data_IF_392456657346
#
_entry.id   IF_392456657346
#
_cell.length_a   1.000
_cell.length_b   1.000
_cell.length_c   1.000
_cell.angle_alpha   90.00
_cell.angle_beta   90.00
_cell.angle_gamma   90.00
#
_symmetry.space_group_name_H-M   'P 1'
#
loop_
_entity.id
_entity.type
_entity.pdbx_description
1 polymer ?
#
# COMPACT_ATOMS: atom_id res chain seq x y z
N UNK A 1 -3.62 -10.38 11.67
CA UNK A 1 -1.74 -9.99 12.57
C UNK A 1 -1.95 -8.72 11.50
N UNK A 2 -1.22 -7.28 12.61
CA UNK A 2 -1.22 -5.94 12.17
C UNK A 2 -0.17 -5.99 10.92
N UNK A 3 1.37 -6.92 11.12
CA UNK A 3 1.88 -6.96 9.95
C UNK A 3 1.58 -6.90 8.40
N UNK A 4 0.48 -7.65 7.58
CA UNK A 4 -0.37 -7.75 6.77
C UNK A 4 -0.85 -6.37 6.18
N UNK A 5 -0.64 -5.33 6.86
CA UNK A 5 -0.95 -3.60 6.42
C UNK A 5 0.72 -3.00 5.93
N UNK A 6 1.54 -3.67 6.42
CA UNK A 6 2.55 -3.35 5.74
C UNK A 6 2.95 -3.75 4.31
N UNK A 7 3.78 -3.22 2.85
CA UNK A 7 4.13 -3.64 1.77
C UNK A 7 4.19 -4.96 1.32
N UNK A 8 5.37 -5.45 2.39
CA UNK A 8 5.81 -6.60 2.91
C UNK A 8 5.26 -8.09 3.38
N UNK A 9 4.33 -7.48 3.95
CA UNK A 9 3.41 -8.12 4.78
C UNK A 9 2.09 -8.80 4.02
N UNK A 10 1.89 -7.68 3.28
CA UNK A 10 0.74 -8.22 2.08
C UNK A 10 1.01 -8.86 0.76
N UNK A 11 2.46 -8.79 0.18
CA UNK A 11 3.31 -9.89 -0.37
C UNK A 11 3.34 -10.78 0.30
N UNK A 12 3.85 -11.26 0.94
CA UNK A 12 3.53 -12.72 2.25
C UNK A 12 2.33 -12.76 1.96
N UNK A 13 1.17 -12.66 2.61
CA UNK A 13 0.07 -12.86 2.71
C UNK A 13 -0.70 -13.42 1.34
N UNK A 14 -0.18 -12.43 -0.05
CA UNK A 14 -0.59 -12.73 -0.90
C UNK A 14 0.06 -13.95 -1.61
N UNK A 15 1.06 -14.34 -1.37
CA UNK A 15 2.09 -15.44 -1.39
C UNK A 15 1.11 -16.65 -1.37
N UNK A 16 1.16 -16.59 -0.02
CA UNK A 16 1.10 -17.76 1.01
C UNK A 16 -0.69 -17.72 0.69
N UNK A 17 -1.53 -17.38 0.71
CA UNK A 17 -2.48 -17.79 0.59
C UNK A 17 -3.64 -17.51 -0.52
N UNK A 18 -2.98 -17.14 -1.76
CA UNK A 18 -3.38 -16.78 -2.93
C UNK A 18 -2.90 -18.09 -4.07
N UNK A 19 -1.55 -17.38 -4.09
CA UNK A 19 -0.59 -18.32 -5.18
C UNK A 19 0.42 -19.42 -4.79
N UNK A 20 0.36 -19.86 -3.61
CA UNK A 20 1.12 -21.18 -2.68
C UNK A 20 -0.18 -22.26 -2.84
N UNK A 21 -1.09 -21.65 -2.14
CA UNK A 21 -2.77 -21.99 -1.83
C UNK A 21 -3.23 -22.75 -3.28
N UNK A 22 -2.56 -22.33 -4.47
CA UNK A 22 -3.20 -22.66 -5.60
C UNK A 22 -4.54 -22.16 -6.08
N UNK A 23 -4.18 -20.32 -6.13
CA UNK A 23 -5.43 -19.66 -6.61
C UNK A 23 -5.26 -20.06 -8.18
N UNK A 24 -6.24 -20.40 -9.04
CA UNK A 24 -5.95 -20.84 -10.55
C UNK A 24 -6.08 -19.38 -11.36
N UNK A 25 -4.83 -18.48 -11.35
CA UNK A 25 -4.59 -17.54 -11.62
C UNK A 25 -4.48 -16.99 -13.33
N UNK A 26 -3.92 -18.14 -13.62
CA UNK A 26 -3.82 -18.65 -15.35
C UNK A 26 -5.31 -18.67 -15.75
N UNK A 27 -6.24 -19.70 -15.07
CA UNK A 27 -7.42 -20.07 -15.71
C UNK A 27 -8.39 -18.52 -15.02
N UNK A 28 -8.36 -17.90 -14.19
CA UNK A 28 -9.28 -16.73 -13.66
C UNK A 28 -9.01 -15.45 -14.73
N UNK A 29 -8.08 -15.19 -15.03
CA UNK A 29 -7.45 -13.96 -15.73
C UNK A 29 -7.58 -14.43 -17.02
N UNK A 30 -6.98 -15.39 -17.77
CA UNK A 30 -6.82 -15.60 -19.02
C UNK A 30 -7.88 -14.44 -19.89
N UNK A 31 -8.74 -13.80 -19.48
CA UNK A 31 -9.96 -13.19 -20.31
C UNK A 31 -10.01 -11.87 -19.30
N UNK A 32 -9.59 -10.68 -19.99
CA UNK A 32 -9.93 -9.45 -19.34
C UNK A 32 -11.39 -9.19 -18.79
N UNK A 33 -11.46 -8.55 -17.89
CA UNK A 33 -12.52 -7.98 -17.26
C UNK A 33 -13.25 -7.30 -18.26
N UNK A 34 -12.98 -6.61 -19.40
CA UNK A 34 -13.86 -6.21 -20.25
C UNK A 34 -14.21 -6.77 -21.26
N UNK A 35 -13.32 -8.36 -21.16
CA UNK A 35 -14.09 -9.44 -22.26
C UNK A 35 -15.61 -9.54 -22.37
N UNK A 36 -16.23 -9.43 -23.15
CA UNK A 36 -17.54 -9.81 -23.45
C UNK A 36 -18.24 -10.90 -22.89
N UNK A 37 -18.88 -11.19 -22.15
CA UNK A 37 -19.48 -12.74 -21.61
C UNK A 37 -19.48 -13.81 -22.25
N UNK A 38 -19.93 -13.64 -24.00
CA UNK A 38 -20.50 -14.50 -24.81
C UNK A 38 -19.09 -15.36 -25.03
N UNK A 39 -17.78 -14.43 -25.00
CA UNK A 39 -16.88 -15.11 -25.14
C UNK A 39 -15.59 -15.33 -23.90
N UNK A 40 -16.79 -15.54 -22.71
CA UNK A 40 -15.79 -15.47 -21.10
C UNK A 40 -15.90 -17.18 -21.21
N UNK A 41 -14.96 -17.93 -20.90
CA UNK A 41 -15.09 -19.39 -19.91
C UNK A 41 -15.62 -19.14 -18.51
N UNK A 42 -16.65 -20.44 -18.34
CA UNK A 42 -16.86 -20.22 -16.99
C UNK A 42 -16.37 -20.57 -15.74
N UNK A 43 -14.97 -20.76 -16.48
CA UNK A 43 -14.00 -20.57 -15.41
C UNK A 43 -13.25 -19.34 -15.09
N UNK A 44 -13.89 -17.78 -15.61
CA UNK A 44 -13.18 -16.86 -15.38
C UNK A 44 -13.83 -16.50 -14.30
N UNK A 45 -13.01 -15.39 -13.07
CA UNK A 45 -13.67 -14.58 -12.03
C UNK A 45 -12.89 -14.07 -11.25
N UNK A 46 -14.04 -13.14 -10.56
CA UNK A 46 -13.43 -11.65 -10.40
C UNK A 46 -12.60 -11.72 -8.65
N UNK A 47 -12.64 -13.31 -8.16
CA UNK A 47 -11.97 -13.17 -6.65
C UNK A 47 -10.95 -12.01 -5.93
N UNK A 48 -9.84 -12.27 -6.66
CA UNK A 48 -8.88 -11.68 -6.70
C UNK A 48 -8.91 -10.21 -6.62
N UNK A 49 -9.56 -9.51 -7.90
CA UNK A 49 -10.02 -8.03 -7.41
C UNK A 49 -10.69 -7.66 -6.11
N UNK A 50 -12.01 -8.66 -5.94
CA UNK A 50 -12.92 -8.32 -4.79
C UNK A 50 -12.33 -8.74 -3.40
N UNK A 51 -11.04 -9.55 -3.32
CA UNK A 51 -9.94 -9.22 -2.27
C UNK A 51 -9.60 -7.75 -2.34
N UNK A 52 -9.16 -7.29 -3.47
CA UNK A 52 -8.20 -6.25 -3.72
C UNK A 52 -9.25 -4.92 -3.23
N UNK A 53 -10.37 -5.00 -3.64
CA UNK A 53 -11.28 -4.19 -3.09
C UNK A 53 -11.60 -4.25 -1.85
N UNK A 54 -11.77 -5.40 -1.49
CA UNK A 54 -11.97 -5.54 0.37
C UNK A 54 -10.65 -4.78 0.78
N UNK A 55 -9.82 -4.99 0.48
CA UNK A 55 -8.69 -4.19 1.32
C UNK A 55 -8.58 -2.91 1.03
N UNK A 56 -9.04 -1.89 -0.26
CA UNK A 56 -8.95 -0.87 -0.50
C UNK A 56 -10.13 -0.14 0.51
N UNK A 57 -11.61 -1.19 0.97
CA UNK A 57 -12.75 -0.55 1.57
C UNK A 57 -12.00 -0.65 3.22
N UNK A 58 -11.16 -1.62 3.35
CA UNK A 58 -10.79 -1.11 4.61
C UNK A 58 -9.59 0.36 4.83
N UNK A 59 -8.91 0.36 3.37
CA UNK A 59 -8.25 1.37 3.66
C UNK A 59 -9.17 2.73 3.84
N UNK A 60 -10.04 2.95 2.91
CA UNK A 60 -11.00 4.29 3.21
C UNK A 60 -11.40 4.50 4.42
N UNK A 61 -11.78 3.32 5.28
CA UNK A 61 -12.28 3.66 6.67
C UNK A 61 -11.24 3.75 7.75
N UNK A 62 -9.79 3.26 7.32
CA UNK A 62 -8.38 3.50 8.29
C UNK A 62 -7.48 4.36 7.94
N UNK A 63 -7.42 4.86 7.03
CA UNK A 63 -6.67 5.70 6.12
C UNK A 63 -5.24 5.38 6.54
N UNK A 64 -4.91 5.79 7.85
CA UNK A 64 -3.38 5.76 8.30
C UNK A 64 -3.09 4.45 8.79
N UNK A 65 -3.90 3.28 8.96
CA UNK A 65 -3.29 2.15 9.51
C UNK A 65 -2.38 0.86 8.24
N UNK A 66 -2.71 1.84 6.99
CA UNK A 66 -1.88 1.10 6.04
C UNK A 66 -1.00 1.36 5.83
N UNK A 67 0.36 0.81 5.30
CA UNK A 67 1.61 1.17 4.98
C UNK A 67 1.79 2.09 3.19
N UNK A 68 0.96 1.13 2.64
CA UNK A 68 0.96 1.48 1.00
C UNK A 68 -0.46 2.31 0.68
N UNK A 69 -0.05 2.60 -0.40
CA UNK A 69 -1.50 3.39 -0.95
C UNK A 69 -2.42 2.57 -2.27
N UNK A 70 -3.36 3.24 -2.18
CA UNK A 70 -4.41 1.96 -3.29
C UNK A 70 -4.00 1.71 -4.17
N UNK A 71 -2.87 2.78 -5.01
CA UNK A 71 -1.95 3.27 -6.47
C UNK A 71 -1.12 0.99 -6.18
N UNK A 72 -0.91 0.64 -5.10
CA UNK A 72 -0.58 -0.75 -4.74
C UNK A 72 -1.57 -1.82 -5.03
N UNK A 73 -2.32 -1.83 -4.66
CA UNK A 73 -3.53 -2.32 -4.98
C UNK A 73 -3.92 -2.40 -6.74
N UNK A 74 -3.72 -1.27 -7.24
CA UNK A 74 -4.05 -1.27 -8.58
C UNK A 74 -3.01 -2.02 -9.61
N UNK A 75 -1.71 -1.43 -9.25
CA UNK A 75 -0.80 -2.43 -9.61
C UNK A 75 -0.68 -3.69 -9.35
N UNK A 76 -0.91 -4.45 -8.24
CA UNK A 76 -1.34 -6.00 -7.68
C UNK A 76 -2.67 -6.57 -8.92
N UNK A 77 -3.56 -5.69 -8.93
CA UNK A 77 -4.82 -6.38 -10.19
C UNK A 77 -4.02 -5.86 -11.48
N UNK A 78 -3.64 -5.52 -11.78
CA UNK A 78 -2.78 -5.05 -13.38
C UNK A 78 -2.47 -6.39 -13.72
N UNK A 79 -1.09 -6.35 -12.53
CA UNK A 79 -0.33 -7.55 -13.08
C UNK A 79 -0.71 -8.84 -12.41
N UNK A 80 -2.15 -8.98 -12.16
CA UNK A 80 -2.86 -10.32 -12.05
C UNK A 80 -3.31 -10.69 -13.26
N UNK A 81 -3.59 -9.78 -14.10
CA UNK A 81 -4.38 -10.12 -15.62
C UNK A 81 -3.17 -10.10 -16.53
N UNK A 82 -2.36 -8.95 -16.24
CA UNK A 82 -1.16 -8.76 -17.67
C UNK A 82 0.29 -8.78 -16.99
N UNK A 83 1.17 -9.61 -16.56
CA UNK A 83 2.25 -8.98 -16.71
C UNK A 83 3.58 -9.78 -17.14
N UNK A 84 5.01 -9.16 -16.93
CA UNK A 84 6.16 -9.21 -17.64
C UNK A 84 6.70 -10.04 -16.45
N UNK A 85 5.93 -10.41 -14.94
CA UNK A 85 6.31 -11.23 -13.83
C UNK A 85 5.89 -12.13 -14.16
N UNK A 86 6.48 -13.46 -13.16
CA UNK A 86 6.37 -14.82 -13.33
C UNK A 86 5.16 -14.94 -12.23
N UNK A 87 5.46 -13.28 -11.11
CA UNK A 87 4.26 -14.21 -9.90
C UNK A 87 3.16 -14.64 -10.16
N UNK A 88 2.19 -14.04 -10.35
CA UNK A 88 0.65 -14.68 -10.96
C UNK A 88 0.84 -15.61 -12.41
N UNK A 89 1.89 -15.89 -12.61
CA UNK A 89 1.62 -17.13 -13.83
C UNK A 89 1.40 -18.61 -12.99
N UNK A 90 0.58 -19.47 -13.92
CA UNK A 90 -0.13 -21.15 -13.65
C UNK A 90 -1.01 -20.87 -12.54
N UNK A 91 -1.75 -22.20 -12.12
CA UNK A 91 -2.77 -22.08 -11.64
C UNK A 91 -2.34 -22.69 -9.95
N UNK A 92 -1.18 -23.42 -10.42
CA UNK A 92 -1.05 -24.11 -9.00
C UNK A 92 0.89 -24.25 -8.51
N UNK A 93 1.11 -24.35 -7.45
CA UNK A 93 2.36 -24.22 -7.12
C UNK A 93 3.32 -25.45 -7.83
N UNK A 94 2.69 -26.36 -8.02
CA UNK A 94 2.78 -27.69 -8.66
C UNK A 94 3.59 -27.51 -9.95
N UNK A 95 2.36 -26.72 -10.59
CA UNK A 95 2.70 -26.27 -11.83
C UNK A 95 4.10 -25.32 -12.46
N UNK A 96 3.99 -24.20 -11.30
CA UNK A 96 4.89 -23.50 -11.42
C UNK A 96 6.36 -24.17 -11.11
N UNK A 97 6.49 -24.96 -10.01
CA UNK A 97 7.75 -26.07 -10.47
C UNK A 97 7.67 -26.52 -11.66
N UNK A 98 7.42 -27.24 -12.41
CA UNK A 98 6.95 -28.21 -13.46
C UNK A 98 7.61 -26.85 -14.59
N UNK A 99 7.05 -25.65 -14.57
CA UNK A 99 7.61 -24.80 -15.78
C UNK A 99 9.47 -23.96 -15.07
N UNK A 100 9.35 -24.12 -13.82
CA UNK A 100 10.56 -23.92 -13.60
C UNK A 100 10.29 -21.79 -13.22
N UNK A 101 8.89 -22.07 -13.15
CA UNK A 101 9.18 -20.56 -13.10
C UNK A 101 10.01 -19.68 -12.09
N UNK A 102 10.46 -19.77 -10.89
CA UNK A 102 11.26 -19.64 -10.25
C UNK A 102 12.30 -18.38 -10.81
N UNK A 103 13.00 -19.45 -11.42
CA UNK A 103 14.26 -19.70 -12.43
C UNK A 103 14.20 -19.04 -13.88
N UNK A 104 12.99 -19.30 -14.31
CA UNK A 104 12.87 -18.52 -15.83
C UNK A 104 12.46 -17.32 -15.89
N UNK A 105 11.73 -16.47 -14.55
CA UNK A 105 11.05 -15.41 -14.72
C UNK A 105 11.28 -14.28 -13.48
N UNK A 106 11.49 -13.26 -13.45
CA UNK A 106 11.72 -11.91 -12.39
C UNK A 106 10.21 -12.05 -11.76
N UNK A 107 10.36 -12.48 -10.42
CA UNK A 107 9.40 -11.76 -9.51
C UNK A 107 9.36 -10.18 -9.41
N UNK A 108 7.28 -10.19 -9.21
CA UNK A 108 7.21 -8.87 -8.75
C UNK A 108 7.39 -8.24 -7.25
N UNK A 109 7.45 -9.15 -7.17
CA UNK A 109 8.01 -8.57 -5.89
C UNK A 109 9.54 -7.70 -5.51
N UNK A 110 10.30 -8.69 -6.42
CA UNK A 110 11.71 -8.06 -6.40
C UNK A 110 11.79 -6.71 -7.14
N UNK A 111 10.73 -6.35 -8.02
CA UNK A 111 10.86 -5.16 -8.52
C UNK A 111 10.29 -4.07 -7.59
N UNK A 112 9.25 -4.72 -7.05
CA UNK A 112 8.32 -3.42 -5.70
C UNK A 112 9.06 -3.31 -4.92
N UNK A 113 10.38 -3.97 -4.24
CA UNK A 113 11.06 -3.80 -3.43
C UNK A 113 12.02 -2.70 -3.45
N UNK A 114 12.46 -2.94 -4.87
CA UNK A 114 13.61 -1.42 -5.14
C UNK A 114 13.36 -0.26 -4.14
N UNK A 115 13.98 0.31 -3.81
CA UNK A 115 13.48 1.85 -3.00
C UNK A 115 12.90 3.00 -3.89
N UNK A 116 13.35 3.28 -5.14
CA UNK A 116 13.20 4.00 -6.12
C UNK A 116 11.39 3.95 -6.48
N UNK A 117 10.98 2.76 -6.75
CA UNK A 117 9.37 2.20 -6.72
C UNK A 117 8.96 2.11 -5.61
N UNK A 118 9.23 1.70 -4.68
CA UNK A 118 8.47 1.15 -3.34
C UNK A 118 7.81 2.63 -3.00
N UNK A 119 8.55 3.92 -2.88
CA UNK A 119 8.56 5.06 -2.48
C UNK A 119 7.51 5.61 -3.16
N UNK A 120 6.98 5.16 -4.19
CA UNK A 120 6.08 5.73 -5.14
C UNK A 120 4.37 5.22 -4.59
N UNK A 121 4.43 3.96 -3.80
CA UNK A 121 3.81 3.32 -3.30
C UNK A 121 3.31 3.61 -1.75
N UNK A 122 3.96 4.30 -1.14
CA UNK A 122 3.97 4.23 0.36
C UNK A 122 2.87 5.04 0.70
N UNK A 123 2.07 5.57 1.50
CA UNK A 123 0.78 6.66 1.89
C UNK A 123 2.00 7.17 3.04
N UNK A 124 2.06 8.26 2.43
CA UNK A 124 2.22 9.40 3.66
C UNK A 124 1.40 9.26 5.02
N UNK A 125 0.78 9.33 4.95
CA UNK A 125 -0.32 8.68 6.13
C UNK A 125 -0.01 8.21 7.26
N UNK A 126 0.87 6.52 6.72
CA UNK A 126 0.78 5.63 7.50
C UNK A 126 1.40 5.94 8.93
N UNK A 127 0.83 5.59 10.09
CA UNK A 127 0.98 5.59 11.69
C UNK A 127 1.19 3.81 11.79
N UNK A 128 2.06 3.34 11.96
CA UNK A 128 1.89 1.86 12.62
C UNK A 128 1.28 1.61 13.92
N UNK A 129 -0.13 0.93 13.46
CA UNK A 129 -1.06 1.19 14.35
C UNK A 129 -0.97 -1.19 14.73
N UNK A 130 -0.85 -1.40 16.00
CA UNK A 130 -0.60 -2.76 16.47
C UNK A 130 -2.51 -3.47 16.84
N UNK A 131 -3.26 -2.21 16.73
CA UNK A 131 -4.85 -2.90 17.11
C UNK A 131 -5.48 -3.54 15.98
N UNK A 132 -6.44 -4.14 16.53
CA UNK A 132 -7.63 -4.83 15.73
C UNK A 132 -8.18 -3.83 15.23
N UNK A 133 -8.19 -3.65 13.96
CA UNK A 133 -9.60 -2.58 13.27
C UNK A 133 -10.69 -3.72 12.77
N UNK A 134 -11.88 -2.54 13.36
CA UNK A 134 -13.32 -3.64 13.14
C UNK A 134 -13.79 -2.39 11.74
N UNK A 135 -13.73 -3.12 10.91
CA UNK A 135 -14.43 -2.04 9.77
C UNK A 135 -16.08 -2.20 9.95
N UNK A 136 -16.91 -1.04 9.25
CA UNK A 136 -18.06 -0.60 9.16
C UNK A 136 -18.27 -1.87 7.98
N UNK A 137 -19.67 -2.86 7.80
CA UNK A 137 -19.82 -3.34 7.02
C UNK A 137 -21.14 -3.48 5.96
N UNK A 138 -21.74 -1.65 6.75
CA UNK A 138 -22.91 -1.42 6.26
C UNK A 138 -22.90 -0.90 4.99
N UNK A 139 -24.09 -1.40 3.86
CA UNK A 139 -23.75 -0.85 2.54
C UNK A 139 -23.20 0.77 2.49
N UNK A 140 -24.06 1.39 3.42
CA UNK A 140 -23.08 3.17 3.36
C UNK A 140 -21.99 3.42 3.71
N UNK A 141 -21.26 2.67 4.08
CA UNK A 141 -19.31 2.63 4.77
C UNK A 141 -19.23 1.90 3.53
N UNK A 142 -19.19 1.28 2.65
CA UNK A 142 -18.62 0.94 1.67
C UNK A 142 -18.34 2.08 -0.01
N UNK A 143 -17.12 2.14 -0.64
CA UNK A 143 -17.27 3.07 -1.42
C UNK A 143 -16.74 2.92 -2.51
N UNK A 144 -17.59 2.92 -4.14
CA UNK A 144 -17.42 2.67 -5.05
C UNK A 144 -15.62 2.82 -5.48
N UNK A 145 -14.81 2.10 -5.61
CA UNK A 145 -13.59 2.20 -5.98
C UNK A 145 -13.07 2.97 -7.61
N UNK A 146 -13.32 4.01 -7.57
CA UNK A 146 -13.29 4.78 -8.93
C UNK A 146 -12.30 5.01 -9.07
N UNK A 147 -11.09 4.66 -8.46
CA UNK A 147 -9.83 5.19 -9.22
C UNK A 147 -9.23 3.51 -10.79
N UNK A 148 -10.08 2.57 -10.11
CA UNK A 148 -9.81 1.13 -10.38
C UNK A 148 -11.44 1.19 -11.36
N UNK A 149 -12.41 1.03 -10.68
CA UNK A 149 -13.69 0.78 -11.85
C UNK A 149 -14.12 2.21 -12.70
N UNK A 150 -13.96 3.22 -12.39
CA UNK A 150 -13.77 4.42 -13.23
C UNK A 150 -12.57 5.03 -13.75
N UNK A 151 -11.95 4.45 -13.94
CA UNK A 151 -10.38 4.57 -14.16
C UNK A 151 -10.64 5.59 -15.82
N UNK A 152 -11.28 5.00 -16.55
CA UNK A 152 -11.29 5.19 -18.20
C UNK A 152 -13.00 6.15 -18.19
N UNK A 153 -13.34 6.48 -17.22
CA UNK A 153 -14.78 7.32 -17.16
C UNK A 153 -14.69 8.39 -16.18
N UNK A 154 -13.54 8.75 -15.78
CA UNK A 154 -13.66 9.72 -14.52
C UNK A 154 -12.20 10.48 -14.43
N UNK A 155 -12.00 11.67 -14.85
CA UNK A 155 -10.47 12.31 -14.52
C UNK A 155 -10.18 12.34 -12.96
N UNK A 156 -9.14 11.37 -12.94
CA UNK A 156 -8.64 11.29 -11.73
C UNK A 156 -7.22 12.40 -11.45
N UNK A 157 -7.76 13.40 -11.92
CA UNK A 157 -6.21 14.48 -11.76
C UNK A 157 -6.65 14.94 -10.71
N UNK A 158 -7.92 15.40 -9.99
CA UNK A 158 -7.94 15.61 -8.48
C UNK A 158 -7.56 15.14 -7.53
N UNK A 159 -7.49 13.42 -7.48
CA UNK A 159 -7.42 12.66 -6.54
C UNK A 159 -5.89 12.78 -6.62
N UNK A 160 -4.96 12.78 -7.38
CA UNK A 160 -3.68 12.91 -7.72
C UNK A 160 -3.31 13.81 -7.25
N UNK A 161 -3.99 15.37 -7.35
CA UNK A 161 -3.31 16.79 -6.71
C UNK A 161 -3.51 16.43 -5.21
N UNK A 162 -4.65 15.83 -5.23
CA UNK A 162 -4.97 15.81 -3.31
C UNK A 162 -3.83 14.94 -2.53
N UNK A 163 -3.51 14.05 -3.29
CA UNK A 163 -2.61 13.07 -2.91
C UNK A 163 -1.02 13.76 -2.78
N UNK A 164 -0.74 14.40 -3.91
CA UNK A 164 0.30 15.42 -3.65
C UNK A 164 0.58 16.23 -2.49
N UNK A 165 -0.75 16.97 -2.35
CA UNK A 165 -0.55 18.26 -1.23
C UNK A 165 -0.43 17.04 0.10
N UNK A 166 -1.34 15.85 -0.12
CA UNK A 166 -0.88 15.72 1.50
C UNK A 166 0.74 15.27 1.53
N UNK A 167 1.15 14.85 0.99
CA UNK A 167 2.29 14.14 0.59
C UNK A 167 3.25 15.47 1.46
N UNK A 168 3.14 16.65 0.70
CA UNK A 168 4.02 18.17 0.98
C UNK A 168 3.61 18.51 2.36
N UNK A 169 2.11 18.54 2.69
CA UNK A 169 2.15 18.94 3.95
C UNK A 169 2.32 17.85 5.17
N UNK A 170 2.41 16.38 4.87
CA UNK A 170 3.08 15.63 5.50
C UNK A 170 4.29 16.14 6.10
N UNK A 171 5.22 16.27 4.85
CA UNK A 171 6.35 16.35 4.86
C UNK A 171 6.95 18.19 5.53
N UNK A 172 6.20 18.75 5.14
CA UNK A 172 6.27 20.53 6.12
C UNK A 172 6.04 19.95 7.43
N UNK A 173 5.27 19.34 7.55
CA UNK A 173 4.71 18.81 9.08
C UNK A 173 5.90 18.65 10.21
N UNK A 174 6.50 17.17 9.38
CA UNK A 174 8.12 16.52 10.21
C UNK A 174 9.18 17.47 10.16
N UNK A 175 8.95 18.68 8.85
CA UNK A 175 10.22 19.48 8.90
C UNK A 175 9.73 20.54 10.41
N UNK A 176 8.77 20.69 10.52
CA UNK A 176 8.73 22.10 11.44
C UNK A 176 8.46 21.22 12.90
N UNK A 177 8.00 20.26 13.33
CA UNK A 177 8.23 18.83 14.30
C UNK A 177 9.35 19.44 14.65
N UNK A 178 10.72 18.77 13.55
CA UNK A 178 12.53 18.76 14.07
C UNK A 178 12.53 19.90 14.27
N UNK A 179 12.45 21.13 13.53
CA UNK A 179 12.74 22.59 13.93
C UNK A 179 12.35 22.91 15.28
N UNK A 180 10.75 22.36 15.70
CA UNK A 180 10.32 22.82 16.78
C UNK A 180 11.29 22.16 18.16
N UNK A 181 11.74 20.90 17.73
CA UNK A 181 12.15 20.54 18.93
C UNK A 181 13.89 21.07 18.80
N UNK A 182 14.93 21.49 18.20
CA UNK A 182 15.86 22.49 17.51
C UNK A 182 15.47 23.07 18.59
N UNK A 183 14.76 24.28 18.41
CA UNK A 183 14.68 25.41 18.94
C UNK A 183 14.16 25.18 20.66
N UNK A 184 13.19 23.90 21.21
CA UNK A 184 13.67 23.85 22.29
C UNK A 184 14.77 23.43 23.32
N UNK A 185 15.38 22.74 22.46
CA UNK A 185 16.80 22.35 22.69
C UNK A 185 17.33 23.81 23.23
N UNK A 186 17.77 24.46 22.31
CA UNK A 186 18.79 25.92 21.93
C UNK A 186 17.73 26.60 23.54
N UNK A 187 16.78 26.51 23.89
CA UNK A 187 16.33 27.48 25.07
C UNK A 187 16.24 27.00 26.09
N UNK A 188 16.49 25.71 26.30
CA UNK A 188 16.74 24.88 27.29
C UNK A 188 18.47 25.10 27.78
N UNK A 189 19.19 25.01 26.76
CA UNK A 189 21.06 25.51 26.98
C UNK A 189 20.89 27.44 27.13
N UNK A 190 20.30 28.03 26.60
CA UNK A 190 20.50 29.14 26.84
C UNK A 190 19.61 29.46 28.61
N UNK A 191 18.60 28.76 28.87
CA UNK A 191 18.66 29.21 30.51
C UNK A 191 19.04 28.13 31.56
N UNK A 192 19.47 27.61 31.00
CA UNK A 192 20.80 26.82 31.96
C UNK A 192 22.13 27.68 32.14
N UNK A 193 22.58 28.62 30.76
CA UNK A 193 23.84 29.27 30.74
C UNK A 193 23.09 30.45 31.82
N UNK A 194 22.00 31.27 31.24
CA UNK A 194 21.44 32.43 32.38
C UNK A 194 21.59 32.17 34.09
N UNK A 195 21.30 30.92 34.37
CA UNK A 195 20.95 30.47 35.69
C UNK A 195 22.71 30.49 35.92
N UNK A 196 23.39 29.56 35.13
CA UNK A 196 24.91 29.53 35.91
C UNK A 196 25.28 30.90 36.20
N UNK A 197 25.26 32.09 35.18
CA UNK A 197 25.66 33.13 35.74
C UNK A 197 25.56 33.73 36.64
N UNK A 198 23.16 33.49 36.88
CA UNK A 198 23.06 34.13 38.17
C UNK A 198 23.48 33.84 39.30
N UNK A 199 24.23 32.44 39.26
CA UNK A 199 24.82 31.85 40.58
C UNK A 199 25.87 32.14 40.80
N UNK A 200 26.79 32.75 40.05
CA UNK A 200 28.37 32.95 40.04
C UNK A 200 28.04 34.16 40.13
N UNK A 201 26.92 35.30 39.96
CA UNK A 201 27.15 36.85 40.19
C UNK A 201 26.70 37.15 41.82
N UNK A 202 26.13 36.10 42.55
CA UNK A 202 25.37 36.28 44.07
C UNK A 202 26.56 35.45 44.88
N UNK A 203 27.83 35.20 44.49
CA UNK A 203 29.18 34.62 44.92
C UNK A 203 29.69 35.31 45.28
N UNK A 204 29.73 36.81 44.78
CA UNK A 204 30.84 38.05 45.49
C UNK A 204 30.20 39.00 45.84
#
# INVERSE_FOLDING_TARGET
NPDCRTVRGLQALIEREWIQAGHPFASRHRYSCYTPNQTRNKTSGATFVLFLDCIYQLYTQFPCSFEFSTQLLILLFEHSHFSQYGTFLCDSERERNELNVHTRTTSLWSYLNRPDVLQTFLNPLYEPNANVIWPSVAPISLELWSDLYLRWVIDQRSSVTVMSQIQELVTREKELRTQALKLRKQAMELGQEVSNLMKSGNDT
#
